data_IF_518397935608
#
_entry.id   IF_518397935608
#
_cell.length_a   1.000
_cell.length_b   1.000
_cell.length_c   1.000
_cell.angle_alpha   90.00
_cell.angle_beta   90.00
_cell.angle_gamma   90.00
#
_symmetry.space_group_name_H-M   'P 1'
#
loop_
_entity.id
_entity.type
_entity.pdbx_description
1 polymer ?
#
# COMPACT_ATOMS: atom_id res chain seq x y z
N UNK A 1 22.44 -8.76 25.42
CA UNK A 1 21.61 -8.05 24.70
C UNK A 1 20.69 -9.26 24.51
N UNK A 2 19.30 -9.17 24.58
CA UNK A 2 18.18 -9.94 24.54
C UNK A 2 18.06 -9.46 23.77
N UNK A 3 18.00 -10.30 22.42
CA UNK A 3 17.19 -10.00 21.00
C UNK A 3 15.65 -10.04 21.56
N UNK A 4 14.89 -9.01 21.04
CA UNK A 4 13.55 -9.48 21.47
C UNK A 4 13.39 -9.42 20.02
N UNK A 5 13.44 -10.43 19.61
CA UNK A 5 12.40 -11.01 18.55
C UNK A 5 10.96 -10.65 18.50
N UNK A 6 10.24 -9.58 17.74
CA UNK A 6 9.04 -9.36 17.91
C UNK A 6 8.59 -10.44 16.50
N UNK A 7 8.49 -11.49 17.10
CA UNK A 7 7.61 -12.39 15.74
C UNK A 7 6.41 -10.95 14.87
N UNK A 8 7.12 -10.30 14.33
CA UNK A 8 5.65 -10.51 13.31
C UNK A 8 5.48 -10.57 12.45
N UNK A 9 4.19 -10.75 12.11
CA UNK A 9 3.14 -11.97 11.06
C UNK A 9 4.18 -11.05 9.77
N UNK A 10 4.20 -12.51 8.54
CA UNK A 10 5.00 -12.18 7.87
C UNK A 10 4.35 -11.39 7.24
N UNK A 11 2.46 -10.69 6.73
CA UNK A 11 2.08 -10.11 6.02
C UNK A 11 2.23 -8.08 6.45
N UNK A 12 2.94 -8.26 7.79
CA UNK A 12 3.28 -7.22 8.37
C UNK A 12 4.59 -6.29 7.34
N UNK A 13 5.24 -7.27 7.44
CA UNK A 13 6.20 -6.67 6.59
C UNK A 13 6.24 -5.63 5.37
N UNK A 14 5.14 -5.96 4.23
CA UNK A 14 5.09 -5.60 2.82
C UNK A 14 4.63 -4.39 3.51
N UNK A 15 3.41 -4.64 4.77
CA UNK A 15 2.52 -2.95 4.95
C UNK A 15 3.88 -1.60 5.45
N UNK A 16 4.70 -2.33 5.99
CA UNK A 16 5.91 -1.43 6.30
C UNK A 16 6.71 -1.29 5.39
N UNK A 17 7.03 -2.10 4.48
CA UNK A 17 7.81 -1.38 3.49
C UNK A 17 7.42 -0.60 2.61
N UNK A 18 5.34 -0.61 2.04
CA UNK A 18 5.01 0.01 1.26
C UNK A 18 4.96 1.34 2.20
N UNK A 19 4.56 1.68 3.92
CA UNK A 19 4.75 2.79 4.32
C UNK A 19 6.14 3.70 4.03
N UNK A 20 7.37 2.87 4.51
CA UNK A 20 8.47 3.46 4.28
C UNK A 20 8.28 4.02 2.76
N UNK A 21 8.19 3.13 1.83
CA UNK A 21 8.27 3.82 0.38
C UNK A 21 7.24 4.08 -0.35
N UNK A 22 6.30 5.04 0.83
CA UNK A 22 4.83 5.53 0.17
C UNK A 22 4.87 6.28 -1.09
N UNK A 23 5.52 7.05 -1.86
CA UNK A 23 5.39 7.58 -2.78
C UNK A 23 5.17 6.49 -3.87
N UNK A 24 6.34 5.24 -4.17
CA UNK A 24 5.88 4.54 -5.11
C UNK A 24 5.00 4.01 -4.49
N UNK A 25 4.06 3.12 -3.50
CA UNK A 25 3.36 2.91 -3.27
C UNK A 25 2.31 3.34 -3.93
N UNK A 26 2.01 4.87 -3.47
CA UNK A 26 0.59 5.58 -4.31
C UNK A 26 1.15 5.46 -5.73
N UNK A 27 2.16 5.91 -6.41
CA UNK A 27 1.96 5.77 -7.69
C UNK A 27 1.25 4.41 -8.54
N UNK A 28 1.57 3.30 -8.16
CA UNK A 28 0.96 1.79 -7.68
C UNK A 28 -0.01 1.98 -7.35
N UNK A 29 -0.63 2.31 -6.68
CA UNK A 29 -2.44 2.68 -6.36
C UNK A 29 -3.03 3.62 -7.55
N UNK A 30 -2.63 4.35 -7.19
CA UNK A 30 -3.39 5.35 -8.39
C UNK A 30 -3.54 5.01 -10.35
N UNK A 31 -2.19 3.85 -9.87
CA UNK A 31 -2.20 3.65 -11.82
C UNK A 31 -2.96 2.25 -12.09
N UNK A 32 -3.21 1.51 -10.88
CA UNK A 32 -4.04 0.58 -10.84
C UNK A 32 -5.71 1.31 -10.73
N UNK A 33 -5.91 2.25 -9.79
CA UNK A 33 -7.17 2.69 -9.78
C UNK A 33 -7.40 3.34 -11.71
N UNK A 34 -6.21 3.99 -11.98
CA UNK A 34 -6.86 4.85 -13.36
C UNK A 34 -6.68 3.88 -14.66
N UNK A 35 -6.13 2.63 -14.36
CA UNK A 35 -6.44 1.55 -15.64
C UNK A 35 -7.36 0.82 -15.35
N UNK A 36 -7.75 0.45 -14.04
CA UNK A 36 -9.09 -0.14 -13.62
C UNK A 36 -10.67 0.42 -13.97
N UNK A 37 -10.46 2.33 -14.11
CA UNK A 37 -11.87 2.79 -14.12
C UNK A 37 -11.62 3.32 -15.49
N UNK A 38 -10.39 3.01 -16.12
CA UNK A 38 -10.43 4.01 -17.89
C UNK A 38 -9.96 2.33 -18.93
N UNK A 39 -9.55 1.50 -18.47
CA UNK A 39 -9.59 0.45 -19.30
C UNK A 39 -9.99 -1.06 -19.43
N UNK A 40 -10.62 -0.93 -18.36
CA UNK A 40 -11.02 -2.66 -17.56
C UNK A 40 -12.81 -2.37 -17.20
N UNK A 41 -13.35 -3.71 -17.74
CA UNK A 41 -14.59 -3.27 -17.89
C UNK A 41 -15.21 -4.95 -16.78
N UNK A 42 -16.33 -4.68 -16.24
CA UNK A 42 -16.60 -5.97 -15.80
C UNK A 42 -15.82 -6.40 -14.73
N UNK A 43 -16.04 -7.95 -14.40
CA UNK A 43 -14.86 -8.10 -12.66
C UNK A 43 -13.11 -7.66 -12.78
N UNK A 44 -12.46 -7.88 -14.27
CA UNK A 44 -11.42 -7.19 -14.29
C UNK A 44 -11.31 -5.69 -13.52
N UNK A 45 -12.16 -5.13 -13.96
CA UNK A 45 -11.76 -3.77 -13.02
C UNK A 45 -12.51 -3.51 -11.52
N UNK A 46 -13.11 -4.68 -11.24
CA UNK A 46 -13.29 -4.50 -9.37
C UNK A 46 -12.15 -5.05 -8.90
N UNK A 47 -11.12 -6.10 -9.29
CA UNK A 47 -9.82 -7.05 -9.86
C UNK A 47 -8.89 -5.82 -9.04
N UNK A 48 -9.06 -4.89 -9.79
CA UNK A 48 -7.83 -3.68 -9.95
C UNK A 48 -8.27 -2.33 -8.78
N UNK A 49 -9.50 -2.06 -8.66
CA UNK A 49 -10.55 -1.45 -7.25
C UNK A 49 -9.67 -1.94 -6.09
N UNK A 50 -9.70 -3.56 -5.66
CA UNK A 50 -10.05 -4.22 -4.89
C UNK A 50 -7.90 -3.83 -4.24
N UNK A 51 -7.13 -3.99 -5.15
CA UNK A 51 -5.55 -4.12 -5.24
C UNK A 51 -5.42 -2.87 -5.18
N UNK A 52 -5.81 -1.68 -5.73
CA UNK A 52 -5.76 -0.14 -5.31
C UNK A 52 -5.96 0.76 -4.21
N UNK A 53 -7.37 0.07 -3.66
CA UNK A 53 -7.26 0.09 -2.26
C UNK A 53 -6.38 0.09 -1.20
N UNK A 54 -5.57 -1.04 -0.54
CA UNK A 54 -4.94 -1.32 0.19
C UNK A 54 -3.59 -0.34 -0.24
N UNK A 55 -3.07 -0.13 -1.81
CA UNK A 55 -2.10 0.17 -1.97
C UNK A 55 -1.83 1.65 -1.92
N UNK A 56 -2.90 2.58 -1.45
CA UNK A 56 -3.34 3.75 -1.58
C UNK A 56 -3.25 3.46 -0.01
N UNK A 57 -4.31 2.68 0.97
CA UNK A 57 -4.14 2.81 2.12
C UNK A 57 -2.86 2.78 3.15
N UNK A 58 -1.71 1.80 2.72
CA UNK A 58 -0.23 1.76 2.93
C UNK A 58 0.26 2.87 2.53
N UNK A 59 0.24 3.66 1.26
CA UNK A 59 0.76 4.72 1.37
C UNK A 59 0.40 6.12 2.43
N UNK A 60 -1.06 6.03 2.16
CA UNK A 60 -1.71 6.89 3.24
C UNK A 60 -1.24 7.01 4.62
N UNK A 61 -1.22 5.83 4.90
CA UNK A 61 -0.29 5.40 6.76
C UNK A 61 0.86 5.85 6.48
N UNK A 62 2.20 5.78 5.46
CA UNK A 62 3.71 6.42 5.23
C UNK A 62 3.80 7.76 5.23
N UNK A 63 2.62 8.47 4.18
CA UNK A 63 2.44 9.51 4.49
C UNK A 63 2.50 10.40 5.70
N UNK A 64 1.34 9.96 6.77
CA UNK A 64 0.93 10.43 7.85
C UNK A 64 2.14 10.13 8.75
N UNK A 65 2.89 9.33 8.56
CA UNK A 65 4.40 9.01 9.20
C UNK A 65 5.11 9.71 9.11
N UNK A 66 5.36 10.38 7.82
CA UNK A 66 6.31 11.27 7.62
C UNK A 66 6.00 12.90 7.67
N UNK A 67 4.50 13.15 7.76
CA UNK A 67 3.67 14.48 8.12
C UNK A 67 3.73 14.47 9.44
N UNK A 68 3.90 12.86 10.57
CA UNK A 68 3.64 13.21 11.90
C UNK A 68 5.36 13.53 12.14
N UNK A 69 6.19 13.49 11.64
CA UNK A 69 7.72 13.73 11.97
C UNK A 69 8.36 12.13 12.56
N UNK A 70 7.96 11.26 11.93
CA UNK A 70 8.51 9.73 12.79
C UNK A 70 9.44 9.31 11.74
#
# INVERSE_FOLDING_TARGET
>A
MSDISIDLPIWVIPVLYGAIYWPVTLFFGSLSLYVGLTRLHGIRRIAFILIALPLIAVACLGIYYAVAGY
#
